data_IF_236383572013
#
_entry.id   IF_236383572013
#
_cell.length_a   1.000
_cell.length_b   1.000
_cell.length_c   1.000
_cell.angle_alpha   90.00
_cell.angle_beta   90.00
_cell.angle_gamma   90.00
#
_symmetry.space_group_name_H-M   'P 1'
#
loop_
_entity.id
_entity.type
_entity.pdbx_description
1 polymer ?
#
# COMPACT_ATOMS: atom_id res chain seq x y z
N UNK A 1 -3.87 0.54 10.82
CA UNK A 1 -3.55 0.74 9.45
C UNK A 1 -4.75 1.18 8.33
N UNK A 2 -4.32 1.90 7.29
CA UNK A 2 -5.51 2.23 6.55
C UNK A 2 -4.61 2.01 4.98
N UNK A 3 -5.48 0.81 4.28
CA UNK A 3 -4.79 0.37 3.06
C UNK A 3 -4.75 1.14 1.87
N UNK A 4 -4.25 1.67 1.06
CA UNK A 4 -4.97 2.48 0.17
C UNK A 4 -4.38 2.17 -1.58
N UNK A 5 -5.51 1.71 -2.23
CA UNK A 5 -5.18 1.89 -4.07
C UNK A 5 -5.81 2.76 -4.55
N UNK A 6 -4.74 3.35 -4.93
CA UNK A 6 -5.14 4.61 -5.68
C UNK A 6 -6.31 5.72 -4.83
N UNK A 7 -5.55 5.92 -3.85
CA UNK A 7 -6.70 6.68 -2.95
C UNK A 7 -8.28 5.83 -2.50
N UNK A 8 -8.24 4.98 -2.91
CA UNK A 8 -9.70 4.20 -2.37
C UNK A 8 -8.68 2.82 -1.01
N UNK A 9 -9.86 3.15 -0.09
CA UNK A 9 -9.66 2.09 1.00
C UNK A 9 -9.89 0.40 0.73
N UNK A 10 -8.85 -0.11 1.20
CA UNK A 10 -8.89 -1.67 0.76
C UNK A 10 -8.48 -2.32 2.07
N UNK A 11 -9.53 -3.72 2.28
CA UNK A 11 -9.72 -4.23 3.05
C UNK A 11 -8.10 -5.06 3.11
N UNK A 12 -7.24 -5.38 4.11
CA UNK A 12 -5.66 -5.47 4.11
C UNK A 12 -5.51 -6.47 3.77
N UNK A 13 -6.70 -7.90 3.98
CA UNK A 13 -6.36 -9.08 3.12
C UNK A 13 -6.06 -8.92 1.41
N UNK A 14 -7.17 -8.15 0.91
CA UNK A 14 -7.11 -7.69 -0.94
C UNK A 14 -5.69 -6.63 -0.78
N UNK A 15 -5.46 -6.23 -0.08
CA UNK A 15 -4.84 -4.76 -0.54
C UNK A 15 -3.31 -5.95 -0.67
N UNK A 16 -2.92 -6.76 -0.01
CA UNK A 16 -1.75 -7.49 0.45
C UNK A 16 -1.42 -8.39 -0.76
N UNK A 17 -3.00 -8.95 -1.43
CA UNK A 17 -3.12 -9.88 -2.45
C UNK A 17 -2.34 -9.35 -3.64
N UNK A 18 -2.83 -8.23 -3.62
CA UNK A 18 -2.66 -7.04 -5.02
C UNK A 18 -1.22 -6.75 -4.95
N UNK A 19 -0.97 -6.44 -3.79
CA UNK A 19 0.69 -6.12 -3.52
C UNK A 19 1.81 -6.75 -3.77
N UNK A 20 1.45 -8.00 -3.23
CA UNK A 20 2.57 -9.32 -3.77
C UNK A 20 2.27 -9.58 -4.85
N UNK A 21 1.27 -9.54 -5.68
CA UNK A 21 1.86 -10.35 -6.91
C UNK A 21 2.20 -9.30 -8.10
N UNK A 22 2.49 -7.52 -7.45
CA UNK A 22 2.93 -6.74 -8.67
C UNK A 22 4.31 -5.87 -8.04
N UNK A 23 4.10 -6.20 -6.44
CA UNK A 23 5.81 -5.21 -5.91
C UNK A 23 6.87 -6.13 -5.71
N UNK A 24 8.37 -5.45 -6.24
CA UNK A 24 9.31 -6.13 -5.22
C UNK A 24 9.59 -5.69 -3.88
N UNK A 25 10.29 -6.67 -3.44
CA UNK A 25 10.87 -6.30 -2.09
C UNK A 25 10.93 -5.03 -1.61
N UNK A 26 12.13 -4.00 -2.31
CA UNK A 26 12.15 -2.58 -2.04
C UNK A 26 10.86 -1.62 -2.30
N UNK A 27 10.01 -2.37 -3.05
CA UNK A 27 9.01 -1.63 -3.05
C UNK A 27 7.64 -1.89 -1.65
N UNK A 28 7.51 -2.65 -0.99
CA UNK A 28 7.15 -3.37 -0.69
C UNK A 28 7.57 -2.27 1.42
N UNK A 29 9.27 -2.62 1.35
CA UNK A 29 9.42 -1.72 1.93
C UNK A 29 9.44 -0.43 2.01
N UNK A 30 9.23 0.19 0.79
CA UNK A 30 8.97 2.20 1.01
C UNK A 30 7.62 2.30 1.28
N UNK A 31 6.54 1.17 1.17
CA UNK A 31 4.99 1.59 1.27
C UNK A 31 5.07 1.64 2.91
N UNK A 32 6.02 0.25 3.55
CA UNK A 32 5.76 -0.16 5.11
C UNK A 32 6.32 1.45 5.63
N UNK A 33 6.75 2.22 5.47
CA UNK A 33 8.05 3.43 5.45
C UNK A 33 7.09 4.37 5.72
N UNK A 34 5.98 4.00 4.80
CA UNK A 34 4.72 5.49 4.92
C UNK A 34 4.94 6.42 3.54
N UNK A 35 5.56 5.73 1.97
CA UNK A 35 6.04 6.50 1.22
C UNK A 35 4.84 5.59 0.12
N UNK A 36 4.41 6.61 -0.84
CA UNK A 36 3.61 6.59 -2.05
C UNK A 36 4.34 5.59 -3.00
N UNK A 37 3.76 4.51 -3.61
CA UNK A 37 4.58 4.17 -4.68
C UNK A 37 3.58 3.77 -5.75
N UNK A 38 4.09 4.31 -6.51
CA UNK A 38 3.58 3.81 -8.27
C UNK A 38 3.87 2.66 -8.77
N UNK A 39 2.54 1.31 -9.48
CA UNK A 39 3.61 0.18 -9.51
C UNK A 39 2.28 0.11 -10.84
N UNK A 40 2.71 0.00 -12.59
CA UNK A 40 2.20 -0.51 -13.66
C UNK A 40 0.72 0.32 -13.54
N UNK A 41 0.83 2.10 -13.16
CA UNK A 41 -0.28 2.98 -13.01
C UNK A 41 -1.11 2.75 -12.15
N UNK A 42 -0.83 2.31 -10.92
CA UNK A 42 -1.76 1.95 -9.70
C UNK A 42 -0.58 1.89 -8.64
N UNK A 43 -1.44 2.93 -7.33
CA UNK A 43 -0.76 4.02 -6.41
C UNK A 43 -1.05 3.09 -4.96
N UNK A 44 0.07 2.92 -4.71
CA UNK A 44 -0.63 1.56 -3.21
C UNK A 44 0.23 2.35 -2.58
N UNK A 45 -0.76 2.60 -0.73
CA UNK A 45 -0.01 3.39 -0.04
C UNK A 45 -0.54 2.86 1.63
N UNK A 46 -0.03 2.20 2.77
CA UNK A 46 -0.41 2.59 3.84
C UNK A 46 -0.47 3.62 4.61
N UNK A 47 -1.43 4.24 5.48
CA UNK A 47 -1.28 4.87 5.93
C UNK A 47 -1.71 4.49 7.49
N UNK A 48 -0.79 5.26 8.56
CA UNK A 48 -1.12 4.82 9.99
C UNK A 48 -2.23 5.69 10.57
N UNK A 49 -3.47 5.41 11.12
CA UNK A 49 -4.26 6.07 12.10
C UNK A 49 -3.25 6.65 12.72
N UNK A 50 -3.68 7.87 12.81
CA UNK A 50 -3.52 9.40 13.74
C UNK A 50 -3.93 8.63 15.29
N UNK A 51 -2.53 8.61 16.14
CA UNK A 51 -3.39 8.40 17.33
C UNK A 51 -3.04 9.80 18.45
N UNK A 52 -4.61 9.76 18.61
CA UNK A 52 -4.85 11.14 19.44
C UNK A 52 -4.36 10.68 20.92
#
# INVERSE_FOLDING_TARGET
MIYLINDVRQHERHFWNCLYGVASQEQIKRILDGHKVTISDTIYQIVEPEKS
#
